data_IF_953952898322
#
_entry.id   IF_953952898322
#
_cell.length_a   1.000
_cell.length_b   1.000
_cell.length_c   1.000
_cell.angle_alpha   90.00
_cell.angle_beta   90.00
_cell.angle_gamma   90.00
#
_symmetry.space_group_name_H-M   'P 1'
#
loop_
_entity.id
_entity.type
_entity.pdbx_description
1 polymer ?
#
# COMPACT_ATOMS: atom_id res chain seq x y z
N UNK A 1 5.98 -8.47 18.91
CA UNK A 1 6.17 -10.05 18.46
C UNK A 1 5.87 -9.50 16.94
N UNK A 2 7.03 -10.29 16.05
CA UNK A 2 7.13 -10.21 14.73
C UNK A 2 5.78 -11.07 14.32
N UNK A 3 5.44 -11.62 13.53
CA UNK A 3 3.96 -12.64 13.05
C UNK A 3 4.96 -12.48 11.48
N UNK A 4 5.13 -11.92 10.69
CA UNK A 4 6.13 -12.28 9.79
C UNK A 4 6.96 -12.39 9.40
N UNK A 5 8.28 -12.81 9.31
CA UNK A 5 9.84 -12.41 9.10
C UNK A 5 10.56 -12.94 7.59
N UNK A 6 10.77 -11.96 6.78
CA UNK A 6 11.67 -12.09 5.79
C UNK A 6 12.71 -11.82 5.35
N UNK A 7 14.18 -13.06 5.35
CA UNK A 7 15.22 -12.36 5.10
C UNK A 7 16.30 -13.31 4.62
N UNK A 8 16.43 -11.76 3.28
CA UNK A 8 17.25 -12.39 2.07
C UNK A 8 16.24 -13.08 1.25
N UNK A 9 15.35 -12.52 1.26
CA UNK A 9 14.44 -14.07 0.38
C UNK A 9 14.19 -13.88 -1.38
N UNK A 10 14.49 -14.59 -2.02
CA UNK A 10 15.01 -15.00 -3.58
C UNK A 10 13.53 -15.86 -3.75
N UNK A 11 13.58 -15.08 -4.88
CA UNK A 11 12.19 -16.25 -5.68
C UNK A 11 12.51 -16.14 -6.95
N UNK A 12 12.74 -17.78 -8.16
CA UNK A 12 12.86 -17.56 -9.44
C UNK A 12 11.39 -18.23 -9.69
N UNK A 13 10.88 -17.72 -11.10
CA UNK A 13 10.21 -18.83 -11.99
C UNK A 13 11.02 -18.87 -13.30
N UNK A 14 11.67 -20.42 -13.05
CA UNK A 14 12.56 -20.31 -14.22
C UNK A 14 13.83 -20.01 -14.16
N UNK A 15 14.21 -18.78 -15.17
CA UNK A 15 15.18 -18.16 -15.57
C UNK A 15 14.84 -16.57 -14.72
N UNK A 16 13.87 -15.87 -14.46
CA UNK A 16 13.09 -14.77 -13.82
C UNK A 16 13.13 -14.75 -12.69
N UNK A 17 14.23 -13.72 -11.96
CA UNK A 17 14.63 -13.59 -10.73
C UNK A 17 13.43 -12.97 -10.18
N UNK A 18 11.97 -12.81 -9.78
CA UNK A 18 10.80 -11.97 -9.37
C UNK A 18 11.13 -11.48 -8.30
N UNK A 19 11.99 -11.96 -6.70
CA UNK A 19 12.07 -11.68 -5.78
C UNK A 19 13.69 -11.51 -5.68
N UNK A 20 14.13 -10.40 -5.09
CA UNK A 20 15.84 -10.36 -5.10
C UNK A 20 16.28 -9.74 -3.66
N UNK A 21 16.51 -10.73 -2.96
CA UNK A 21 17.18 -10.54 -1.43
C UNK A 21 16.16 -9.65 -0.71
N UNK A 22 14.76 -9.70 -0.48
CA UNK A 22 13.87 -9.48 -0.15
C UNK A 22 13.53 -9.56 1.44
N UNK A 23 13.98 -8.73 2.22
CA UNK A 23 14.12 -8.56 3.97
C UNK A 23 12.82 -7.61 4.42
N UNK A 24 11.89 -7.68 4.97
CA UNK A 24 10.99 -7.07 6.13
C UNK A 24 10.17 -8.16 6.96
N UNK A 25 9.80 -7.04 8.53
CA UNK A 25 9.39 -8.20 8.67
C UNK A 25 7.40 -6.78 9.59
N UNK A 26 6.82 -8.15 9.69
CA UNK A 26 5.13 -7.64 9.90
C UNK A 26 4.88 -7.79 11.43
N UNK A 27 4.35 -6.56 12.35
CA UNK A 27 4.18 -6.67 13.89
C UNK A 27 3.19 -7.26 14.23
N UNK A 28 2.89 -7.75 15.19
CA UNK A 28 1.38 -8.49 15.43
C UNK A 28 0.53 -6.98 16.17
N UNK A 29 -0.96 -7.16 15.21
CA UNK A 29 -1.60 -5.87 15.43
C UNK A 29 -1.14 -4.87 15.07
N UNK A 30 -0.66 -4.86 13.29
CA UNK A 30 -0.51 -3.44 12.63
C UNK A 30 -1.08 -3.77 11.19
N UNK A 31 -1.64 -2.76 10.43
CA UNK A 31 -2.25 -2.65 9.11
C UNK A 31 -1.09 -2.46 8.63
N UNK A 32 -0.13 -3.64 7.38
CA UNK A 32 0.86 -2.98 6.34
C UNK A 32 0.69 -3.15 5.19
N UNK A 33 0.82 -2.19 4.53
CA UNK A 33 0.69 -1.76 3.12
C UNK A 33 1.85 -2.23 2.27
N UNK A 34 2.04 -3.15 1.40
CA UNK A 34 2.61 -3.73 0.33
C UNK A 34 2.29 -2.52 -0.80
N UNK A 35 3.76 -1.74 -0.89
CA UNK A 35 3.41 -0.78 -2.04
C UNK A 35 4.16 -1.04 -3.30
N UNK A 36 3.67 -1.08 -4.65
CA UNK A 36 4.24 -1.06 -5.50
C UNK A 36 3.70 -0.84 -7.23
N UNK A 37 4.59 -1.07 -8.21
CA UNK A 37 4.14 -1.21 -9.56
C UNK A 37 3.55 -2.29 -9.97
N UNK A 38 2.61 -2.87 -10.72
CA UNK A 38 1.99 -4.12 -11.36
C UNK A 38 3.57 -4.69 -11.31
N UNK A 39 3.87 -6.17 -11.27
CA UNK A 39 5.14 -6.76 -11.68
C UNK A 39 5.98 -6.54 -10.77
N UNK A 40 6.08 -5.96 -9.41
CA UNK A 40 7.04 -5.49 -8.53
C UNK A 40 7.34 -6.42 -7.61
N UNK A 41 6.27 -7.47 -7.74
CA UNK A 41 6.54 -8.37 -6.57
C UNK A 41 5.52 -8.88 -5.41
N UNK A 42 4.10 -8.10 -5.34
CA UNK A 42 3.59 -7.92 -4.19
C UNK A 42 2.99 -9.45 -4.45
N UNK A 43 2.14 -9.54 -5.26
CA UNK A 43 1.85 -11.14 -5.12
C UNK A 43 2.37 -12.22 -5.03
N UNK A 44 3.59 -12.02 -5.73
CA UNK A 44 4.72 -13.16 -5.13
C UNK A 44 5.47 -13.37 -3.47
N UNK A 45 5.26 -12.18 -3.27
CA UNK A 45 5.60 -12.08 -1.86
C UNK A 45 4.82 -12.67 -0.75
N UNK A 46 2.93 -12.15 -1.34
CA UNK A 46 1.54 -13.05 -0.47
C UNK A 46 1.97 -14.17 -0.83
N UNK A 47 1.97 -15.02 -2.21
CA UNK A 47 2.13 -16.46 -2.23
C UNK A 47 2.97 -17.03 -1.55
N UNK A 48 4.13 -16.78 -1.30
CA UNK A 48 4.82 -17.26 -0.35
C UNK A 48 4.53 -17.68 1.17
N UNK A 49 4.39 -15.90 1.64
CA UNK A 49 3.66 -15.24 3.06
C UNK A 49 2.56 -16.98 3.05
N UNK A 50 1.50 -16.93 2.15
CA UNK A 50 0.18 -18.28 2.31
C UNK A 50 0.68 -20.00 1.81
N UNK A 51 2.11 -19.47 1.31
CA UNK A 51 2.45 -21.44 0.87
C UNK A 51 2.14 -21.85 -0.51
N UNK A 52 1.59 -20.55 -1.42
CA UNK A 52 1.17 -20.97 -2.68
C UNK A 52 2.74 -21.22 -3.76
N UNK A 53 3.57 -20.45 -3.05
CA UNK A 53 4.85 -20.44 -3.74
C UNK A 53 6.04 -21.11 -2.59
N UNK A 54 7.12 -21.55 -3.15
CA UNK A 54 8.13 -21.42 -2.25
C UNK A 54 8.99 -20.62 -2.40
N UNK A 55 9.59 -19.88 -1.38
CA UNK A 55 10.92 -19.34 -1.94
C UNK A 55 12.05 -20.14 -2.19
N UNK A 56 13.05 -19.39 -3.16
CA UNK A 56 14.12 -19.83 -4.20
C UNK A 56 15.59 -19.82 -2.87
N UNK A 57 15.52 -18.82 -2.05
CA UNK A 57 16.77 -18.82 -1.22
C UNK A 57 15.88 -18.18 -0.15
N UNK A 58 17.06 -17.46 1.22
CA UNK A 58 16.63 -17.15 2.01
C UNK A 58 16.31 -17.76 3.70
N UNK A 59 15.56 -17.10 4.49
CA UNK A 59 15.09 -17.17 5.39
C UNK A 59 13.13 -16.93 5.56
N UNK A 60 12.79 -17.57 6.09
CA UNK A 60 10.86 -17.01 6.09
C UNK A 60 10.30 -17.79 7.63
N UNK A 61 9.97 -16.36 8.35
CA UNK A 61 9.63 -17.32 9.88
C UNK A 61 7.96 -16.45 9.73
N UNK A 62 7.29 -17.96 10.02
CA UNK A 62 5.84 -16.78 10.66
C UNK A 62 6.06 -17.29 12.24
N UNK A 63 5.49 -15.99 13.49
CA UNK A 63 5.12 -16.15 14.30
C UNK A 63 6.35 -16.70 15.52
N UNK A 64 7.77 -16.06 14.97
CA UNK A 64 9.27 -16.13 15.16
C UNK A 64 9.06 -17.69 15.19
N UNK A 65 8.90 -18.57 14.51
CA UNK A 65 9.04 -19.94 14.18
C UNK A 65 9.67 -19.72 13.11
N UNK A 66 10.52 -20.63 12.36
CA UNK A 66 10.96 -20.84 10.79
C UNK A 66 9.92 -21.84 10.76
N UNK A 67 9.66 -21.38 8.76
CA UNK A 67 8.71 -22.30 8.14
C UNK A 67 8.82 -23.32 7.90
N UNK A 68 8.23 -24.60 8.33
CA UNK A 68 8.61 -25.84 8.11
C UNK A 68 7.42 -26.70 7.07
N UNK A 69 7.29 -28.42 7.95
CA UNK A 69 6.15 -29.30 7.16
C UNK A 69 4.93 -28.69 8.86
N UNK A 70 5.12 -28.15 9.81
CA UNK A 70 4.09 -27.88 10.32
C UNK A 70 3.99 -26.15 10.73
N UNK A 71 3.98 -25.37 9.99
CA UNK A 71 3.96 -23.99 10.02
C UNK A 71 2.99 -23.43 10.58
N UNK A 72 2.65 -21.97 11.21
CA UNK A 72 1.52 -21.41 11.84
C UNK A 72 0.92 -21.34 10.50
N UNK A 73 0.57 -21.35 9.08
CA UNK A 73 -0.44 -20.80 8.46
C UNK A 73 -2.08 -21.18 8.92
N UNK A 74 -2.00 -22.29 9.87
CA UNK A 74 -3.36 -22.29 10.27
C UNK A 74 -4.24 -21.39 11.14
N UNK A 75 -2.75 -20.17 11.50
CA UNK A 75 -3.54 -19.08 12.28
C UNK A 75 -3.66 -17.74 11.69
N UNK A 76 -3.76 -17.98 10.41
CA UNK A 76 -3.45 -17.14 9.02
C UNK A 76 -5.12 -17.43 7.96
N UNK A 77 -5.12 -16.20 7.44
CA UNK A 77 -5.72 -16.40 6.06
C UNK A 77 -5.95 -15.59 5.20
N UNK A 78 -6.24 -15.75 4.35
CA UNK A 78 -5.83 -15.17 2.87
C UNK A 78 -7.17 -14.72 1.42
N UNK A 79 -6.82 -13.78 1.34
CA UNK A 79 -7.45 -13.53 -0.25
C UNK A 79 -6.66 -12.98 -0.86
N UNK A 80 -5.88 -14.01 -1.94
CA UNK A 80 -5.03 -13.70 -2.78
C UNK A 80 -5.66 -13.41 -4.46
N UNK A 81 -5.74 -12.61 -5.17
CA UNK A 81 -6.49 -12.32 -6.39
C UNK A 81 -7.55 -12.08 -6.17
N UNK A 82 -8.74 -13.09 -6.55
CA UNK A 82 -10.03 -13.20 -6.32
C UNK A 82 -10.77 -14.29 -4.89
N UNK A 83 -11.33 -13.36 -4.57
CA UNK A 83 -12.44 -14.14 -3.10
C UNK A 83 -12.62 -15.68 -3.65
N UNK A 84 -12.31 -16.77 -3.36
CA UNK A 84 -13.16 -18.06 -3.96
C UNK A 84 -14.54 -18.06 -3.57
N UNK A 85 -15.02 -17.84 -4.23
CA UNK A 85 -17.19 -17.67 -4.34
C UNK A 85 -17.85 -18.52 -4.88
N UNK A 86 -18.42 -19.44 -4.60
CA UNK A 86 -19.39 -20.29 -5.99
C UNK A 86 -20.32 -18.78 -6.07
N UNK A 87 -20.52 -18.67 -7.53
CA UNK A 87 -21.34 -17.55 -7.56
C UNK A 87 -23.00 -17.81 -7.68
N UNK A 88 -22.95 -19.29 -8.13
CA UNK A 88 -24.73 -20.09 -8.13
C UNK A 88 -25.43 -19.94 -6.46
N UNK A 89 -24.46 -20.31 -5.63
CA UNK A 89 -25.07 -20.04 -4.08
C UNK A 89 -25.36 -18.31 -3.66
N UNK A 90 -25.62 -18.46 -2.88
CA UNK A 90 -26.06 -17.22 -1.78
C UNK A 90 -24.68 -17.27 -0.64
N UNK A 91 -25.00 -15.84 -0.19
CA UNK A 91 -23.76 -15.94 0.88
C UNK A 91 -23.86 -16.63 1.91
N UNK A 92 -24.73 -16.97 2.57
CA UNK A 92 -24.97 -17.88 3.90
C UNK A 92 -24.24 -19.42 3.41
N UNK A 93 -24.97 -19.63 2.30
CA UNK A 93 -24.31 -21.23 1.57
C UNK A 93 -22.54 -21.35 1.55
N UNK A 94 -22.45 -20.14 0.52
CA UNK A 94 -20.79 -19.95 0.31
C UNK A 94 -19.96 -19.74 1.93
N UNK A 95 -20.54 -19.33 2.82
CA UNK A 95 -19.74 -19.41 4.18
C UNK A 95 -20.71 -21.01 4.86
N UNK A 96 -21.67 -21.56 4.88
CA UNK A 96 -21.56 -23.22 5.40
C UNK A 96 -20.18 -24.00 4.52
N UNK A 97 -19.84 -23.72 3.34
CA UNK A 97 -19.35 -24.49 2.54
C UNK A 97 -17.57 -24.36 3.45
N UNK A 98 -17.44 -22.99 3.34
CA UNK A 98 -16.01 -22.76 3.90
C UNK A 98 -16.03 -22.98 5.19
N UNK A 99 -17.25 -22.74 6.11
CA UNK A 99 -17.27 -23.57 7.35
C UNK A 99 -16.82 -24.73 7.62
N UNK A 100 -17.31 -25.36 6.81
CA UNK A 100 -16.93 -27.36 6.65
C UNK A 100 -15.72 -27.21 6.61
N UNK A 101 -14.85 -26.58 5.36
CA UNK A 101 -13.47 -26.57 4.98
C UNK A 101 -12.79 -26.60 5.52
N UNK A 102 -12.63 -25.55 6.74
CA UNK A 102 -12.12 -25.04 7.27
C UNK A 102 -12.13 -25.74 8.65
N UNK A 103 -13.02 -26.63 9.12
CA UNK A 103 -13.52 -27.26 10.28
C UNK A 103 -14.00 -26.54 11.53
N UNK A 104 -14.53 -25.09 11.03
CA UNK A 104 -15.35 -24.49 12.20
C UNK A 104 -16.57 -25.15 12.52
N UNK A 105 -16.41 -25.15 13.69
CA UNK A 105 -18.04 -26.20 14.63
C UNK A 105 -18.83 -25.37 14.82
N UNK A 106 -18.55 -23.91 15.19
CA UNK A 106 -19.67 -22.89 15.42
C UNK A 106 -20.50 -22.71 14.18
N UNK A 107 -21.83 -22.95 14.14
CA UNK A 107 -22.64 -22.23 12.70
C UNK A 107 -23.06 -21.19 13.19
N UNK A 108 -23.54 -20.38 13.96
CA UNK A 108 -23.29 -19.18 14.95
C UNK A 108 -22.82 -18.01 13.95
N UNK A 109 -21.30 -18.63 14.15
CA UNK A 109 -20.26 -17.59 13.53
C UNK A 109 -20.61 -16.72 12.34
N UNK A 110 -21.29 -17.53 11.19
CA UNK A 110 -21.65 -17.32 10.00
C UNK A 110 -22.81 -15.61 9.78
N UNK A 111 -23.60 -15.92 10.81
CA UNK A 111 -24.49 -15.08 10.65
C UNK A 111 -23.89 -13.84 11.42
N UNK A 112 -23.00 -14.26 12.79
CA UNK A 112 -22.15 -13.07 13.34
C UNK A 112 -20.80 -12.18 12.21
N UNK A 113 -20.84 -12.86 11.27
CA UNK A 113 -19.95 -12.37 10.31
C UNK A 113 -20.68 -11.94 8.89
N UNK A 114 -21.53 -12.33 8.50
CA UNK A 114 -22.29 -11.96 7.79
C UNK A 114 -23.08 -10.29 8.02
N UNK A 115 -23.20 -10.28 9.35
CA UNK A 115 -24.16 -8.78 9.98
C UNK A 115 -22.63 -7.95 9.76
N UNK A 116 -21.83 -8.85 10.54
CA UNK A 116 -20.61 -7.83 10.45
C UNK A 116 -19.82 -7.21 9.44
N UNK A 117 -20.16 -8.02 8.26
CA UNK A 117 -19.59 -7.56 7.13
C UNK A 117 -20.93 -6.46 5.75
N UNK A 118 -22.38 -6.34 7.13
CA UNK A 118 -23.54 -5.88 5.98
C UNK A 118 -23.89 -6.34 5.38
N UNK A 119 -23.80 -8.06 4.89
CA UNK A 119 -24.64 -8.68 3.90
C UNK A 119 -25.83 -9.92 4.29
N UNK A 120 -26.09 -9.49 5.55
CA UNK A 120 -27.19 -10.13 6.67
C UNK A 120 -28.30 -10.05 5.52
N UNK A 121 -29.06 -9.13 5.46
CA UNK A 121 -29.85 -8.46 4.41
C UNK A 121 -30.14 -9.18 3.07
N UNK A 122 -28.75 -9.22 2.50
CA UNK A 122 -28.66 -9.69 1.05
C UNK A 122 -29.25 -11.49 0.66
N UNK A 123 -30.02 -11.82 1.86
CA UNK A 123 -31.08 -12.58 1.58
C UNK A 123 -30.43 -13.94 0.92
N UNK A 124 -31.02 -14.95 0.36
CA UNK A 124 -31.66 -16.02 -0.68
C UNK A 124 -30.82 -15.51 -2.02
N UNK A 125 -30.64 -14.13 -2.57
CA UNK A 125 -29.75 -13.78 -3.53
C UNK A 125 -28.56 -14.62 -3.74
N UNK A 126 -28.61 -15.47 -5.21
CA UNK A 126 -27.26 -15.83 -5.23
C UNK A 126 -25.86 -14.69 -5.86
N UNK A 127 -25.15 -15.23 -5.20
CA UNK A 127 -23.73 -14.52 -5.24
C UNK A 127 -23.46 -13.69 -6.89
N UNK A 128 -23.65 -14.21 -7.74
CA UNK A 128 -23.51 -13.64 -9.50
C UNK A 128 -24.64 -12.47 -9.50
N UNK A 129 -25.64 -12.22 -8.69
CA UNK A 129 -25.91 -10.85 -8.51
C UNK A 129 -25.31 -9.59 -7.24
N UNK A 130 -24.62 -10.34 -6.83
CA UNK A 130 -23.62 -8.97 -6.09
C UNK A 130 -22.86 -8.17 -6.60
N UNK A 131 -22.79 -6.83 -5.92
CA UNK A 131 -21.89 -5.97 -6.40
C UNK A 131 -20.28 -6.40 -6.17
N UNK A 132 -19.69 -5.85 -6.96
CA UNK A 132 -17.72 -6.42 -6.55
C UNK A 132 -17.66 -5.90 -5.10
N UNK A 133 -18.49 -4.68 -4.45
CA UNK A 133 -18.05 -4.47 -2.79
C UNK A 133 -18.69 -5.97 -2.32
N UNK A 134 -19.93 -6.37 -2.13
CA UNK A 134 -20.97 -7.42 -1.57
C UNK A 134 -19.87 -8.25 -1.68
N UNK A 135 -19.25 -8.78 -3.44
CA UNK A 135 -18.42 -10.13 -3.18
C UNK A 135 -16.85 -10.30 -2.25
N UNK A 136 -16.14 -8.71 -2.50
CA UNK A 136 -15.32 -8.41 -1.76
C UNK A 136 -15.88 -8.92 0.10
N UNK A 137 -16.42 -8.16 0.32
CA UNK A 137 -17.42 -8.46 2.07
C UNK A 137 -17.22 -9.54 1.98
N UNK A 138 -17.94 -10.35 1.07
CA UNK A 138 -18.16 -11.73 1.46
C UNK A 138 -16.97 -12.84 1.54
N UNK A 139 -15.99 -12.30 0.62
CA UNK A 139 -14.52 -12.66 0.71
C UNK A 139 -14.35 -12.47 2.19
N UNK A 140 -13.98 -11.04 2.78
CA UNK A 140 -13.26 -11.00 3.74
C UNK A 140 -14.42 -11.35 5.27
N UNK A 141 -15.50 -11.72 5.25
CA UNK A 141 -16.26 -12.57 5.58
C UNK A 141 -15.67 -14.31 6.19
N UNK A 142 -15.79 -14.98 5.01
CA UNK A 142 -15.24 -16.41 4.96
C UNK A 142 -13.65 -16.04 5.10
N UNK A 143 -12.67 -15.39 4.97
CA UNK A 143 -11.40 -15.57 5.98
C UNK A 143 -12.08 -15.19 7.23
N UNK A 144 -12.31 -14.86 7.83
CA UNK A 144 -12.58 -14.73 9.36
C UNK A 144 -13.68 -16.16 10.06
N UNK A 145 -13.88 -16.72 8.99
CA UNK A 145 -14.46 -17.52 9.83
C UNK A 145 -13.52 -18.58 10.98
N UNK A 146 -12.46 -19.22 10.64
CA UNK A 146 -11.12 -19.15 11.46
C UNK A 146 -11.28 -18.43 12.39
N UNK A 147 -11.29 -17.34 12.62
CA UNK A 147 -10.92 -16.37 13.58
C UNK A 147 -9.16 -16.14 13.39
N UNK A 148 -8.52 -15.89 12.28
CA UNK A 148 -7.02 -15.84 12.27
C UNK A 148 -7.00 -15.10 12.98
N UNK A 149 -5.51 -14.99 13.09
CA UNK A 149 -4.82 -13.69 13.77
C UNK A 149 -3.91 -13.00 13.01
N UNK A 150 -3.61 -13.60 11.52
CA UNK A 150 -3.09 -12.34 10.38
C UNK A 150 -4.02 -12.74 9.46
N UNK A 151 -4.66 -11.49 8.79
CA UNK A 151 -5.13 -11.35 7.45
C UNK A 151 -4.24 -11.22 5.92
N UNK A 152 -3.78 -11.47 5.13
CA UNK A 152 -3.17 -11.27 3.52
C UNK A 152 -4.62 -11.33 2.68
N UNK A 153 -4.33 -10.24 2.22
CA UNK A 153 -5.48 -9.58 1.57
C UNK A 153 -4.88 -8.64 -0.02
N UNK A 154 -4.86 -9.40 -1.04
CA UNK A 154 -4.54 -9.09 -2.45
C UNK A 154 -5.10 -7.79 -2.97
N UNK A 155 -5.23 -6.41 -3.14
CA UNK A 155 -5.89 -6.03 -4.12
C UNK A 155 -7.52 -5.43 -3.77
N UNK A 156 -8.01 -5.78 -2.06
CA UNK A 156 -9.27 -6.10 -1.73
C UNK A 156 -10.15 -5.40 -1.99
N UNK A 157 -9.77 -3.69 -2.89
CA UNK A 157 -10.46 -2.21 -2.83
C UNK A 157 -10.37 -2.00 -4.42
N UNK A 158 -9.67 -2.70 -4.75
CA UNK A 158 -9.72 -2.98 -6.34
C UNK A 158 -10.98 -3.18 -6.92
N UNK A 159 -11.41 -2.03 -8.33
CA UNK A 159 -12.46 -1.83 -8.97
C UNK A 159 -13.42 -1.68 -8.02
N UNK A 160 -13.70 -1.04 -7.00
CA UNK A 160 -14.97 -0.96 -5.98
C UNK A 160 -15.14 0.91 -6.28
N UNK A 161 -16.42 1.09 -6.17
CA UNK A 161 -16.62 2.73 -5.92
C UNK A 161 -16.14 3.28 -4.46
N UNK A 162 -16.47 4.26 -4.28
CA UNK A 162 -16.19 4.94 -3.34
C UNK A 162 -16.42 4.66 -2.17
N UNK A 163 -17.69 4.11 -1.65
CA UNK A 163 -18.60 3.67 -0.80
C UNK A 163 -17.83 2.05 -0.46
N UNK A 164 -17.80 1.16 -1.28
CA UNK A 164 -17.27 0.29 -1.45
C UNK A 164 -15.86 -0.08 -0.46
N UNK A 165 -15.30 1.33 -0.84
CA UNK A 165 -13.85 1.29 -0.85
C UNK A 165 -13.68 1.52 0.84
N UNK A 166 -15.14 2.83 1.19
CA UNK A 166 -15.03 3.38 2.80
C UNK A 166 -15.49 2.12 3.54
N UNK A 167 -16.38 1.26 2.96
CA UNK A 167 -16.98 0.19 3.68
C UNK A 167 -15.82 -0.94 4.56
N UNK A 168 -14.97 -1.28 3.21
CA UNK A 168 -13.82 -2.10 3.48
C UNK A 168 -12.66 -1.56 4.64
N UNK A 169 -12.30 -0.76 4.26
CA UNK A 169 -11.63 0.10 5.20
C UNK A 169 -12.09 0.22 6.60
N UNK A 170 -13.45 0.78 7.03
CA UNK A 170 -13.81 0.21 8.10
C UNK A 170 -13.48 -1.06 8.55
N UNK A 171 -13.97 -2.19 7.89
CA UNK A 171 -14.08 -3.75 8.41
C UNK A 171 -12.85 -3.49 8.85
N UNK A 172 -11.64 -3.40 7.84
CA UNK A 172 -10.29 -3.55 8.38
C UNK A 172 -9.55 -2.96 9.44
N UNK A 173 -9.86 -1.50 9.52
CA UNK A 173 -9.39 -1.15 11.16
C UNK A 173 -10.10 -0.98 12.67
N UNK A 174 -11.42 -1.96 12.13
CA UNK A 174 -11.97 -2.41 13.45
C UNK A 174 -11.76 -3.34 13.35
N UNK A 175 -10.83 -4.68 12.53
CA UNK A 175 -10.50 -5.88 12.93
C UNK A 175 -9.19 -6.02 13.58
N UNK A 176 -8.02 -4.46 13.20
CA UNK A 176 -7.58 -4.37 13.45
C UNK A 176 -7.08 -3.71 15.07
N UNK A 177 -8.13 -2.86 15.48
CA UNK A 177 -7.82 -1.65 16.44
C UNK A 177 -8.64 -2.52 17.68
N UNK A 178 -10.19 -2.84 17.09
CA UNK A 178 -10.34 -3.43 18.23
C UNK A 178 -10.63 -5.08 18.42
N UNK A 179 -10.12 -5.85 17.75
CA UNK A 179 -9.71 -7.68 17.52
C UNK A 179 -8.17 -7.66 17.83
N UNK A 180 -7.06 -6.82 17.24
CA UNK A 180 -5.82 -6.86 17.61
C UNK A 180 -5.91 -7.72 16.12
N UNK A 181 -6.01 -7.77 15.39
CA UNK A 181 -5.45 -8.39 14.03
C UNK A 181 -4.24 -7.99 13.10
N UNK A 182 -3.47 -8.70 12.88
CA UNK A 182 -2.46 -8.29 12.13
C UNK A 182 -3.26 -7.83 10.21
N UNK A 183 -2.88 -7.72 9.38
CA UNK A 183 -3.45 -7.46 8.21
C UNK A 183 -2.40 -6.94 7.36
N UNK A 184 -2.11 -7.73 6.47
CA UNK A 184 -1.02 -7.31 5.14
C UNK A 184 -2.12 -7.10 4.29
N UNK A 185 -2.12 -5.45 3.44
CA UNK A 185 -2.73 -5.89 2.23
C UNK A 185 -1.84 -4.85 1.06
N UNK A 186 -2.29 -5.35 -0.18
CA UNK A 186 -1.60 -4.75 -1.39
C UNK A 186 -2.44 -3.81 -1.99
N UNK A 187 -1.97 -3.06 -2.35
CA UNK A 187 -3.03 -1.78 -3.14
C UNK A 187 -2.03 -0.91 -4.08
N UNK A 188 -2.48 -0.30 -5.56
CA UNK A 188 -2.20 0.12 -6.30
C UNK A 188 -2.47 1.69 -6.00
N UNK A 189 -3.78 2.01 -5.31
CA UNK A 189 -4.51 3.03 -4.59
C UNK A 189 -3.70 3.45 -3.65
N UNK A 190 -2.82 4.29 -3.35
CA UNK A 190 -1.76 5.20 -2.71
C UNK A 190 -2.43 5.41 -1.65
N UNK A 191 -3.38 6.39 -1.39
CA UNK A 191 -4.29 6.99 -0.75
C UNK A 191 -4.89 6.30 0.35
N UNK A 192 -5.94 5.26 -0.22
CA UNK A 192 -6.53 4.29 0.37
C UNK A 192 -5.60 3.51 1.54
N UNK A 193 -4.65 3.44 0.81
CA UNK A 193 -3.15 2.38 1.88
C UNK A 193 -3.06 3.83 3.24
N UNK A 194 -2.71 5.37 2.38
CA UNK A 194 -2.56 6.63 3.74
C UNK A 194 -3.45 6.18 4.61
N UNK A 195 -4.67 5.91 4.41
CA UNK A 195 -5.84 6.43 5.42
C UNK A 195 -5.94 5.00 6.27
N UNK A 196 -5.65 3.67 6.07
CA UNK A 196 -5.42 2.43 6.25
C UNK A 196 -4.86 1.98 7.03
N UNK A 197 -3.10 2.25 6.55
CA UNK A 197 -2.37 1.37 7.00
C UNK A 197 -1.46 1.94 8.16
N UNK A 198 -1.19 1.39 8.75
CA UNK A 198 0.19 2.03 9.84
C UNK A 198 1.43 2.12 9.96
N UNK A 199 1.90 0.93 8.65
CA UNK A 199 3.17 0.76 7.99
C UNK A 199 3.17 0.36 6.50
N UNK A 200 3.85 0.86 5.92
CA UNK A 200 4.59 0.74 4.34
C UNK A 200 6.05 -0.35 4.07
N UNK A 201 5.49 -0.92 3.34
CA UNK A 201 6.81 -1.54 2.68
C UNK A 201 6.74 -1.33 1.15
N UNK A 202 7.63 -0.78 0.78
CA UNK A 202 7.48 -0.12 -0.81
C UNK A 202 8.81 -1.48 -1.72
N UNK A 203 8.52 -2.09 -2.71
CA UNK A 203 8.82 -2.63 -2.94
C UNK A 203 8.63 -2.23 -4.51
N UNK A 204 10.15 -2.21 -5.71
CA UNK A 204 10.40 -2.21 -6.47
C UNK A 204 11.35 -2.83 -7.17
N UNK A 205 11.24 -3.62 -8.85
CA UNK A 205 11.71 -4.59 -9.34
C UNK A 205 11.96 -5.96 -8.56
N UNK A 206 11.21 -6.35 -7.37
CA UNK A 206 11.66 -7.86 -6.81
C UNK A 206 12.46 -7.32 -5.67
N UNK A 207 12.83 -5.58 -5.08
CA UNK A 207 13.56 -5.77 -4.17
C UNK A 207 12.50 -4.70 -3.02
N UNK A 208 12.79 -4.83 -1.81
CA UNK A 208 12.23 -3.47 -0.72
C UNK A 208 13.40 -2.43 -1.29
N UNK A 209 12.58 -1.94 -1.22
CA UNK A 209 13.14 0.03 -1.52
C UNK A 209 12.99 0.55 0.23
N UNK A 210 12.33 0.40 0.67
CA UNK A 210 11.99 0.57 2.01
C UNK A 210 10.82 0.34 2.84
N UNK A 211 11.02 0.09 4.19
CA UNK A 211 10.10 -0.26 5.27
C UNK A 211 9.96 0.91 6.38
N UNK A 212 8.43 1.59 6.52
CA UNK A 212 8.70 2.61 7.76
C UNK A 212 7.45 2.56 7.75
N UNK A 213 6.88 3.34 8.96
CA UNK A 213 5.69 3.49 9.94
C UNK A 213 5.06 4.53 9.27
N UNK A 214 3.66 4.40 9.30
CA UNK A 214 3.50 5.90 9.27
C UNK A 214 3.80 7.19 9.61
N UNK A 215 4.50 7.23 11.51
CA UNK A 215 4.80 8.20 12.07
C UNK A 215 6.63 8.61 11.73
N UNK A 216 6.96 7.73 10.89
CA UNK A 216 7.94 8.07 9.93
C UNK A 216 8.14 8.16 8.38
N UNK A 217 7.04 8.09 7.69
CA UNK A 217 6.44 8.43 6.75
C UNK A 217 6.37 10.18 7.17
N UNK A 218 5.23 10.42 8.25
CA UNK A 218 4.88 11.57 8.29
C UNK A 218 6.30 12.60 8.81
N UNK A 219 7.12 12.44 9.52
CA UNK A 219 8.81 12.57 9.52
C UNK A 219 9.66 12.97 8.80
N UNK A 220 9.62 11.84 7.84
CA UNK A 220 10.20 12.09 5.92
C UNK A 220 9.57 12.74 5.19
N UNK A 221 8.37 12.92 4.98
CA UNK A 221 7.55 13.55 4.60
C UNK A 221 8.30 15.35 4.53
N UNK A 222 8.18 15.82 3.00
CA UNK A 222 8.66 16.98 3.48
C UNK A 222 7.73 18.43 3.50
N UNK A 223 7.39 18.82 3.87
CA UNK A 223 6.15 20.08 4.03
C UNK A 223 6.26 21.03 3.06
N UNK A 224 5.70 21.49 2.61
CA UNK A 224 5.92 22.58 1.66
C UNK A 224 4.54 23.55 1.91
N UNK A 225 4.39 24.60 1.03
CA UNK A 225 3.93 25.62 1.26
C UNK A 225 3.21 25.67 -0.45
N UNK A 226 1.60 25.04 -0.48
CA UNK A 226 1.11 24.76 -1.41
C UNK A 226 0.78 26.61 -1.80
N UNK A 227 0.93 27.13 -3.11
CA UNK A 227 0.36 27.82 -4.01
C UNK A 227 -0.10 28.21 -4.96
N UNK A 228 -1.14 28.78 -5.44
CA UNK A 228 -1.94 28.62 -7.22
C UNK A 228 -2.46 29.92 -6.79
N UNK A 229 -1.89 30.77 -7.58
CA UNK A 229 -2.03 32.30 -8.55
C UNK A 229 -2.78 32.52 -9.40
N UNK A 230 -3.31 33.60 -9.52
CA UNK A 230 -4.17 34.19 -10.90
C UNK A 230 -2.64 34.28 -11.97
N UNK A 231 -1.27 34.48 -11.64
CA UNK A 231 -0.15 34.41 -12.68
C UNK A 231 0.94 34.15 -11.50
N UNK A 232 1.24 32.83 -12.27
CA UNK A 232 1.98 31.89 -11.15
C UNK A 232 3.66 31.99 -11.83
N UNK A 233 3.97 32.85 -13.06
CA UNK A 233 5.46 33.27 -13.32
C UNK A 233 5.41 34.64 -12.77
N UNK A 234 4.29 35.30 -12.33
CA UNK A 234 4.76 36.76 -11.83
C UNK A 234 4.82 36.62 -10.61
N UNK A 235 4.61 35.87 -9.50
CA UNK A 235 4.34 35.72 -8.26
C UNK A 235 5.60 34.71 -8.06
N UNK A 236 5.98 34.09 -8.95
CA UNK A 236 7.38 33.42 -8.55
C UNK A 236 8.49 34.27 -8.85
N UNK A 237 8.38 34.91 -9.60
CA UNK A 237 9.46 36.08 -9.84
C UNK A 237 9.65 37.33 -8.95
N UNK A 238 8.51 37.50 -8.12
CA UNK A 238 8.33 38.49 -6.82
C UNK A 238 8.58 37.67 -5.31
N UNK A 239 8.55 36.38 -5.46
CA UNK A 239 8.91 35.90 -3.90
C UNK A 239 10.47 35.57 -4.58
N UNK A 240 11.17 35.26 -5.55
CA UNK A 240 12.67 34.86 -5.87
C UNK A 240 13.15 36.83 -5.43
N UNK A 241 12.61 37.47 -5.89
CA UNK A 241 13.47 39.24 -5.95
C UNK A 241 12.83 40.12 -4.64
N UNK A 242 11.93 39.44 -3.95
CA UNK A 242 11.41 40.12 -2.47
C UNK A 242 11.97 39.61 -1.13
N UNK A 243 11.76 37.77 -1.69
CA UNK A 243 12.17 36.93 -0.67
C UNK A 243 13.51 36.01 -0.42
N UNK A 244 13.89 36.17 -1.61
CA UNK A 244 15.30 35.05 -1.99
C UNK A 244 14.69 34.02 -2.03
N UNK A 245 13.75 33.60 -2.56
CA UNK A 245 13.27 32.32 -2.29
C UNK A 245 14.03 31.27 -3.75
N UNK A 246 14.63 30.32 -2.81
CA UNK A 246 15.53 29.37 -4.14
C UNK A 246 15.32 28.23 -3.86
N UNK A 247 14.08 27.63 -2.78
CA UNK A 247 14.27 25.82 -2.56
C UNK A 247 12.04 26.04 -2.70
N UNK A 248 12.01 25.74 -4.18
CA UNK A 248 11.07 25.84 -4.41
C UNK A 248 10.48 24.98 -5.40
N UNK A 249 9.24 24.33 -6.25
CA UNK A 249 8.80 23.54 -7.07
C UNK A 249 7.90 24.32 -8.03
N UNK A 250 7.78 24.32 -9.58
CA UNK A 250 6.30 24.68 -9.85
C UNK A 250 5.99 22.85 -10.61
N UNK A 251 4.75 22.78 -10.35
CA UNK A 251 4.28 21.58 -10.35
C UNK A 251 3.61 21.60 -11.57
N UNK A 252 2.46 22.49 -11.76
CA UNK A 252 2.05 22.43 -12.86
C UNK A 252 1.62 24.25 -13.48
N UNK A 253 1.21 24.47 -14.04
CA UNK A 253 0.71 26.26 -15.03
C UNK A 253 0.22 27.13 -13.85
N UNK A 254 -0.53 26.38 -12.32
CA UNK A 254 -1.12 26.95 -11.09
C UNK A 254 -0.46 26.79 -10.25
N UNK A 255 0.09 26.08 -9.84
CA UNK A 255 0.90 25.54 -8.79
C UNK A 255 1.85 25.46 -8.34
N UNK A 256 2.64 26.54 -7.53
CA UNK A 256 4.09 27.03 -6.99
C UNK A 256 3.69 25.73 -5.15
N UNK A 257 5.00 25.21 -5.21
CA UNK A 257 5.16 24.73 -4.08
C UNK A 257 6.59 24.97 -3.41
N UNK A 258 6.53 25.76 -2.49
CA UNK A 258 8.01 26.43 -1.52
C UNK A 258 8.03 25.40 -0.65
N UNK A 259 9.12 25.23 -0.27
CA UNK A 259 10.19 24.25 1.02
C UNK A 259 10.64 24.77 1.87
N UNK A 260 10.59 25.72 2.13
CA UNK A 260 11.16 26.99 3.39
C UNK A 260 9.83 27.68 3.77
N UNK A 261 10.38 28.60 4.34
CA UNK A 261 9.68 29.41 5.06
C UNK A 261 8.16 29.20 6.11
N UNK A 262 8.38 27.96 6.34
CA UNK A 262 7.32 27.21 6.94
C UNK A 262 6.21 28.32 8.18
N UNK A 263 7.82 29.12 8.77
CA UNK A 263 6.98 29.56 10.15
C UNK A 263 6.95 31.24 9.21
N UNK A 264 6.99 31.66 8.07
CA UNK A 264 6.62 33.04 7.63
C UNK A 264 5.62 32.97 6.70
N UNK A 265 4.58 32.31 6.73
CA UNK A 265 3.41 31.80 6.02
C UNK A 265 2.94 33.74 5.99
N UNK A 266 2.52 34.27 7.01
CA UNK A 266 2.21 35.66 6.70
C UNK A 266 3.00 36.39 5.31
N UNK A 267 4.21 36.45 5.75
CA UNK A 267 5.27 37.30 5.21
C UNK A 267 5.29 36.53 3.09
N UNK A 268 5.18 34.70 3.54
CA UNK A 268 4.85 34.89 1.73
C UNK A 268 3.69 35.30 1.35
N UNK A 269 2.59 35.18 1.66
CA UNK A 269 1.19 35.33 1.41
C UNK A 269 1.03 37.06 1.58
N UNK A 270 1.53 38.34 2.02
CA UNK A 270 1.33 39.53 1.94
C UNK A 270 2.12 39.32 0.74
N UNK A 271 3.40 38.86 0.42
CA UNK A 271 4.68 39.71 -0.17
C UNK A 271 3.53 39.14 -2.09
N UNK A 272 3.04 38.15 -1.55
CA UNK A 272 2.37 37.77 -3.32
C UNK A 272 1.09 38.76 -3.19
N UNK A 273 0.45 39.33 -2.63
CA UNK A 273 -0.65 40.14 -2.74
C UNK A 273 -0.44 41.36 -2.46
N UNK A 274 1.28 42.15 -2.02
CA UNK A 274 1.75 43.18 -2.13
C UNK A 274 1.97 43.42 -3.90
N UNK A 275 2.57 42.23 -4.20
CA UNK A 275 3.21 42.01 -5.69
C UNK A 275 1.75 42.31 -7.20
N UNK A 276 0.42 42.33 -6.42
CA UNK A 276 -0.66 42.44 -7.26
C UNK A 276 -0.97 40.89 -7.67
N UNK A 277 -0.95 40.02 -7.01
CA UNK A 277 -1.05 38.49 -7.49
C UNK A 277 -2.27 38.27 -6.56
N UNK A 278 -3.18 37.63 -7.09
CA UNK A 278 -4.46 36.65 -6.65
C UNK A 278 -4.05 35.31 -5.76
N UNK A 279 -4.38 35.43 -4.52
CA UNK A 279 -4.06 33.93 -4.35
C UNK A 279 -5.37 33.07 -4.41
N UNK A 280 -5.62 32.08 -5.10
CA UNK A 280 -6.43 31.14 -5.34
C UNK A 280 -6.28 30.43 -4.10
N UNK A 281 -5.13 29.77 -3.97
CA UNK A 281 -5.22 28.71 -3.10
C UNK A 281 -3.88 28.88 -1.98
N UNK A 282 -3.67 28.79 -0.56
CA UNK A 282 -2.61 29.08 0.39
C UNK A 282 -2.62 27.93 1.58
N UNK A 283 -1.91 26.75 1.28
CA UNK A 283 -1.95 25.88 2.44
C UNK A 283 -0.35 25.14 2.50
N UNK A 284 -0.09 25.12 4.00
CA UNK A 284 0.96 24.51 4.07
C UNK A 284 0.80 22.42 4.30
N UNK A 285 1.42 22.14 3.44
CA UNK A 285 1.31 20.86 3.25
C UNK A 285 2.30 19.75 3.35
N UNK A 286 2.10 19.01 3.65
CA UNK A 286 3.30 17.60 3.76
C UNK A 286 3.05 16.68 2.37
N UNK A 287 3.57 16.55 1.88
CA UNK A 287 3.81 15.19 0.48
C UNK A 287 3.09 13.90 0.82
N UNK A 288 1.93 13.95 0.46
CA UNK A 288 1.60 12.66 0.15
C UNK A 288 2.00 11.24 0.04
N UNK A 289 1.97 9.75 0.78
CA UNK A 289 2.07 8.65 0.46
C UNK A 289 2.67 8.28 -1.17
N UNK A 290 1.74 9.28 -2.33
CA UNK A 290 2.05 8.66 -3.35
C UNK A 290 3.05 9.53 -3.69
N UNK A 291 3.43 10.92 -3.49
CA UNK A 291 5.00 11.75 -3.79
C UNK A 291 5.95 10.89 -3.53
N UNK A 292 5.54 10.68 -1.99
CA UNK A 292 6.78 10.04 -1.30
C UNK A 292 7.41 8.94 -2.17
N UNK A 293 6.42 7.81 -2.64
CA UNK A 293 6.73 6.76 -3.76
C UNK A 293 7.50 7.16 -4.57
N UNK A 294 6.70 8.39 -5.63
CA UNK A 294 7.46 8.44 -7.00
C UNK A 294 8.61 8.83 -6.22
N UNK A 295 9.19 9.65 -5.16
CA UNK A 295 10.62 10.77 -5.02
C UNK A 295 11.39 9.20 -4.98
N UNK A 296 10.56 8.09 -4.09
CA UNK A 296 11.74 7.36 -3.89
C UNK A 296 12.04 6.14 -5.22
N UNK A 297 10.99 6.11 -6.04
CA UNK A 297 11.21 4.93 -7.64
C UNK A 297 11.72 5.57 -8.58
N UNK A 298 11.48 6.79 -8.75
CA UNK A 298 12.38 7.91 -9.96
C UNK A 298 14.13 7.83 -9.22
N UNK A 299 14.38 8.45 -8.28
CA UNK A 299 16.05 8.15 -7.44
C UNK A 299 16.62 7.01 -7.88
N UNK A 300 15.98 5.62 -7.62
CA UNK A 300 16.08 4.49 -8.31
C UNK A 300 16.29 4.31 -10.20
N UNK A 301 15.76 5.21 -10.60
CA UNK A 301 16.34 5.51 -11.98
C UNK A 301 17.06 6.45 -12.34
N UNK A 302 17.37 7.19 -11.94
CA UNK A 302 18.33 7.98 -12.06
C UNK A 302 19.95 7.61 -11.78
N UNK A 303 20.03 6.63 -10.78
CA UNK A 303 21.45 6.17 -10.39
C UNK A 303 21.24 4.71 -11.43
N UNK A 304 20.91 4.08 -12.02
CA UNK A 304 21.07 2.88 -12.70
C UNK A 304 21.18 3.47 -14.35
N UNK A 305 21.00 4.89 -14.66
CA UNK A 305 20.95 5.52 -16.04
C UNK A 305 22.72 6.06 -15.95
N UNK A 306 22.81 6.72 -14.79
CA UNK A 306 24.43 6.94 -14.67
C UNK A 306 25.12 5.76 -14.26
N UNK A 307 25.14 4.64 -14.38
CA UNK A 307 25.89 3.67 -14.21
C UNK A 307 25.70 2.80 -15.57
N UNK A 308 24.72 2.74 -16.07
CA UNK A 308 24.67 2.23 -17.71
C UNK A 308 25.31 3.43 -18.32
N UNK A 309 25.32 4.72 -18.31
CA UNK A 309 26.67 5.83 -18.80
C UNK A 309 27.72 5.48 -18.69
N UNK A 310 28.03 5.29 -17.67
CA UNK A 310 29.36 4.80 -17.07
C UNK A 310 30.26 3.38 -17.90
N UNK A 311 29.32 1.98 -17.77
CA UNK A 311 29.48 1.10 -18.52
C UNK A 311 29.91 1.60 -20.11
N UNK A 312 28.86 2.36 -20.11
CA UNK A 312 28.69 2.42 -22.61
C UNK A 312 30.14 3.20 -22.88
N UNK A 313 30.22 4.26 -21.44
CA UNK A 313 31.66 4.89 -21.58
C UNK A 313 33.11 4.54 -21.37
N UNK A 314 33.28 3.39 -20.40
CA UNK A 314 34.02 2.43 -20.83
C UNK A 314 34.36 1.43 -21.38
N UNK A 315 33.24 1.31 -22.08
CA UNK A 315 33.20 0.63 -23.74
C UNK A 315 33.83 0.85 -24.70
N UNK A 316 33.49 1.98 -24.52
CA UNK A 316 33.86 3.32 -26.41
C UNK A 316 35.41 3.51 -26.12
N UNK A 317 36.10 3.25 -24.78
CA UNK A 317 36.91 4.24 -24.80
C UNK A 317 38.25 2.69 -24.91
N UNK A 318 37.87 2.00 -25.45
CA UNK A 318 39.00 0.42 -25.85
C UNK A 318 38.94 0.05 -27.20
N UNK A 319 38.89 1.62 -28.28
CA UNK A 319 39.10 1.03 -29.58
C UNK A 319 39.53 2.36 -30.25
N UNK A 320 41.12 2.85 -29.73
CA UNK A 320 41.93 3.43 -30.21
C UNK A 320 43.17 3.46 -29.81
N UNK A 321 44.10 2.27 -30.07
CA UNK A 321 45.49 1.96 -30.22
C UNK A 321 45.45 1.06 -31.20
#
# INVERSE_FOLDING_TARGET
MKVIEMKNVDKYYGKNKVLDSVSFSVERGHIVGLIGPNGAGKTTIMKIISGLAHRSGGEFSLFEAPTGIHDNRGRMSFMIENPIIDLSLNARQNMEYMRLLRGVADKNRIDELLIYVGLDEAGKKPVKNYSLGMKQRLGIAMSLLADPEVLVLDEPVNGLDPEGIVEIRMILKELCEKQGKTIIISSHLLSELSELCTDYIIINHGRIVESLSREELMMHSRSYISVKTDNLSHTTATLENRLNLKDYKIVDDTELRIFAMYDKLAEVSHTITDGGDTILHFALTNESLEEYYLSKVDHNKGEKDKKRGSVLDRLSGRSAR
#
